data_IF_058882013327
#
_entry.id   IF_058882013327
#
_cell.length_a   1.000
_cell.length_b   1.000
_cell.length_c   1.000
_cell.angle_alpha   90.00
_cell.angle_beta   90.00
_cell.angle_gamma   90.00
#
_symmetry.space_group_name_H-M   'P 1'
#
loop_
_entity.id
_entity.type
_entity.pdbx_description
1 polymer ?
#
# COMPACT_ATOMS: atom_id res chain seq x y z
N UNK A 1 0.01 12.49 -13.30
CA UNK A 1 1.01 12.10 -12.97
C UNK A 1 1.50 11.71 -11.45
N UNK A 2 0.80 12.28 -10.56
CA UNK A 2 1.06 11.93 -8.99
C UNK A 2 0.31 10.68 -8.69
N UNK A 3 -0.48 10.36 -9.50
CA UNK A 3 -1.36 8.61 -8.44
C UNK A 3 -0.45 7.50 -8.19
N UNK A 4 0.66 7.00 -9.69
CA UNK A 4 1.25 6.25 -9.40
C UNK A 4 2.46 6.68 -8.17
N UNK A 5 2.57 7.55 -7.34
CA UNK A 5 3.34 8.07 -6.63
C UNK A 5 2.93 7.91 -5.96
N UNK A 6 1.52 8.43 -5.65
CA UNK A 6 0.55 7.90 -4.29
C UNK A 6 0.59 6.74 -4.08
N UNK A 7 0.39 5.88 -5.15
CA UNK A 7 0.10 4.28 -4.94
C UNK A 7 2.09 3.44 -4.07
N UNK A 8 2.44 4.67 -4.70
CA UNK A 8 4.01 3.38 -4.47
C UNK A 8 3.92 4.22 -2.72
N UNK A 9 4.44 5.50 -2.53
CA UNK A 9 4.21 5.85 -1.15
C UNK A 9 3.43 5.71 -0.38
N UNK A 10 1.99 5.35 -0.47
CA UNK A 10 1.41 4.58 0.28
C UNK A 10 1.40 2.96 0.65
N UNK A 11 1.88 2.58 -0.58
CA UNK A 11 2.10 0.63 0.09
C UNK A 11 3.40 0.91 0.94
N UNK A 12 4.53 1.53 0.64
CA UNK A 12 5.99 1.95 1.59
C UNK A 12 5.50 1.88 2.91
N UNK A 13 4.46 3.33 2.91
CA UNK A 13 4.23 3.17 4.41
C UNK A 13 3.48 2.76 5.32
N UNK A 14 2.41 2.17 4.67
CA UNK A 14 1.34 0.96 4.91
C UNK A 14 2.28 -0.32 5.27
N UNK A 15 3.10 -0.99 4.74
CA UNK A 15 4.02 -1.96 5.34
C UNK A 15 4.84 -1.77 5.81
N UNK A 16 5.83 -0.27 5.72
CA UNK A 16 6.51 0.40 7.33
C UNK A 16 5.59 -0.10 8.92
N UNK A 17 4.84 1.18 8.38
CA UNK A 17 4.04 0.96 9.65
C UNK A 17 3.05 0.05 10.24
N UNK A 18 2.75 -0.84 9.32
CA UNK A 18 2.62 -1.94 10.37
C UNK A 18 3.92 -2.82 10.75
N UNK A 19 4.45 -3.00 10.50
CA UNK A 19 5.90 -3.27 11.15
C UNK A 19 6.10 -5.09 10.86
N UNK A 20 7.11 -5.16 11.53
CA UNK A 20 7.32 -6.52 11.04
C UNK A 20 6.29 -7.63 12.03
N UNK A 21 6.04 -8.31 11.56
CA UNK A 21 5.16 -10.24 11.11
C UNK A 21 5.71 -11.03 11.70
N UNK A 22 6.98 -11.35 11.41
CA UNK A 22 8.00 -12.17 10.97
C UNK A 22 8.81 -12.31 12.36
N UNK A 23 8.82 -11.52 13.52
CA UNK A 23 9.37 -11.93 14.64
C UNK A 23 8.74 -13.19 15.58
N UNK A 24 7.92 -13.81 15.02
CA UNK A 24 7.97 -15.60 15.35
C UNK A 24 9.01 -16.29 15.63
N UNK A 25 9.95 -16.10 16.85
CA UNK A 25 11.04 -17.36 17.00
C UNK A 25 10.68 -18.61 17.32
N UNK A 26 9.77 -19.19 16.72
CA UNK A 26 9.41 -20.69 16.82
C UNK A 26 10.25 -21.36 16.07
N UNK A 27 10.62 -22.96 16.49
CA UNK A 27 11.15 -23.74 15.40
C UNK A 27 10.25 -23.96 14.15
N UNK A 28 9.34 -24.20 14.50
CA UNK A 28 8.05 -24.57 13.09
C UNK A 28 7.71 -23.36 12.71
N UNK A 29 8.57 -21.92 12.55
CA UNK A 29 7.70 -20.78 11.82
C UNK A 29 7.92 -21.38 10.13
N UNK A 30 6.56 -21.38 9.64
CA UNK A 30 6.57 -21.27 8.39
C UNK A 30 6.26 -20.04 7.65
N UNK A 31 7.21 -19.56 6.60
CA UNK A 31 6.89 -18.41 5.82
C UNK A 31 5.60 -18.63 4.40
N UNK A 32 4.95 -17.65 3.76
CA UNK A 32 4.27 -18.01 2.28
C UNK A 32 5.25 -17.38 1.31
N UNK A 33 5.77 -16.48 1.74
CA UNK A 33 7.38 -15.65 1.23
C UNK A 33 8.08 -15.09 2.19
N UNK A 34 9.51 -15.60 1.91
CA UNK A 34 9.82 -14.74 2.98
C UNK A 34 10.17 -13.31 3.23
N UNK A 35 10.36 -12.71 4.52
CA UNK A 35 10.75 -11.46 4.94
C UNK A 35 11.71 -11.13 3.86
N UNK A 36 12.19 -9.57 3.10
CA UNK A 36 13.73 -9.12 2.87
C UNK A 36 14.73 -9.01 3.81
N UNK A 37 15.13 -9.41 3.61
CA UNK A 37 16.49 -8.84 4.22
C UNK A 37 17.47 -7.70 4.81
N UNK A 38 16.80 -6.91 5.22
CA UNK A 38 16.75 -5.41 5.78
C UNK A 38 17.29 -4.93 6.95
N UNK A 39 18.51 -4.17 7.18
CA UNK A 39 18.85 -3.80 8.32
C UNK A 39 17.54 -3.10 8.90
N UNK A 40 17.75 -2.77 10.15
CA UNK A 40 16.75 -1.80 10.76
C UNK A 40 17.14 -0.47 10.57
N UNK A 41 18.22 0.32 10.26
CA UNK A 41 18.65 1.28 10.25
C UNK A 41 17.99 1.15 8.65
N UNK A 42 18.00 0.36 7.65
CA UNK A 42 17.53 0.84 6.15
C UNK A 42 16.19 0.92 6.23
N UNK A 43 15.32 -0.16 6.71
CA UNK A 43 13.64 -0.14 6.82
C UNK A 43 13.23 1.16 7.58
N UNK A 44 13.88 1.50 8.29
CA UNK A 44 13.67 2.96 9.15
C UNK A 44 13.81 4.34 7.91
N UNK A 45 14.45 4.26 6.87
CA UNK A 45 15.24 5.26 6.02
C UNK A 45 14.41 5.01 4.89
N UNK A 46 13.44 3.95 4.72
CA UNK A 46 12.79 3.70 3.19
C UNK A 46 11.65 3.66 3.82
N UNK A 47 11.24 3.59 5.16
CA UNK A 47 9.41 3.76 5.18
C UNK A 47 9.26 5.07 5.87
N UNK A 48 10.43 5.51 6.98
CA UNK A 48 10.34 6.61 7.08
C UNK A 48 10.13 8.12 6.00
N UNK A 49 11.30 7.72 4.97
CA UNK A 49 10.98 8.86 3.98
C UNK A 49 9.52 8.66 3.08
N UNK A 50 9.24 6.97 2.75
CA UNK A 50 8.14 7.09 2.06
C UNK A 50 6.90 7.64 2.75
N UNK A 51 7.04 7.98 4.22
CA UNK A 51 5.81 8.73 4.63
C UNK A 51 6.29 9.83 4.38
N UNK A 52 6.94 10.61 4.34
CA UNK A 52 7.01 11.74 4.55
C UNK A 52 7.28 12.64 3.20
N UNK A 53 7.37 11.45 1.63
CA UNK A 53 6.80 11.57 0.65
C UNK A 53 5.09 11.58 0.38
N UNK A 54 4.66 10.39 0.92
CA UNK A 54 3.53 10.17 1.13
C UNK A 54 2.46 11.90 1.61
N UNK A 55 2.69 12.10 2.72
CA UNK A 55 2.34 13.62 3.44
C UNK A 55 2.36 14.70 2.84
N UNK A 56 3.56 14.44 1.75
CA UNK A 56 4.17 15.67 0.88
C UNK A 56 2.85 15.38 -0.16
N UNK A 57 2.86 14.24 -0.58
CA UNK A 57 2.27 13.99 -1.69
C UNK A 57 0.53 14.74 -1.98
N UNK A 58 -0.01 13.81 -0.35
CA UNK A 58 -1.31 14.32 -0.45
C UNK A 58 -1.58 15.75 0.05
N UNK A 59 -0.72 16.17 0.49
CA UNK A 59 -0.60 17.76 0.65
C UNK A 59 -0.57 18.68 -0.50
N UNK A 60 0.04 18.08 -1.26
CA UNK A 60 -0.10 18.83 -2.70
C UNK A 60 -0.82 18.62 -3.50
N UNK A 61 -1.45 17.21 -3.41
CA UNK A 61 -2.54 17.02 -4.22
C UNK A 61 -3.92 18.04 -3.46
N UNK A 62 -4.21 17.68 -2.21
CA UNK A 62 -5.18 18.40 -1.32
C UNK A 62 -4.80 20.06 -1.70
N UNK A 63 -4.09 20.76 -2.21
CA UNK A 63 -3.49 21.85 -2.28
C UNK A 63 -4.27 22.19 -3.94
N UNK A 64 -3.72 21.59 -4.20
CA UNK A 64 -4.31 21.54 -5.76
C UNK A 64 -6.09 21.60 -6.20
N UNK A 65 -6.48 20.63 -5.70
CA UNK A 65 -7.57 20.06 -5.45
C UNK A 65 -8.86 21.19 -5.19
N UNK A 66 -7.96 21.52 -4.23
CA UNK A 66 -8.84 22.89 -3.23
C UNK A 66 -8.96 24.30 -4.19
N UNK A 67 -7.46 24.72 -5.06
CA UNK A 67 -7.82 25.48 -6.12
C UNK A 67 -8.06 25.36 -7.76
N UNK A 68 -8.22 24.33 -7.87
CA UNK A 68 -8.32 23.78 -9.35
C UNK A 68 -10.00 23.29 -9.92
N UNK A 69 -10.52 23.20 -8.71
CA UNK A 69 -12.11 23.24 -8.90
C UNK A 69 -12.50 21.87 -9.07
N UNK A 70 -11.45 20.31 -8.66
CA UNK A 70 -11.06 19.63 -9.54
C UNK A 70 -12.64 18.59 -9.11
N UNK A 71 -13.19 18.20 -10.10
CA UNK A 71 -14.22 17.21 -10.49
C UNK A 71 -14.37 15.95 -9.44
N UNK A 72 -15.78 15.66 -8.53
CA UNK A 72 -15.74 14.65 -7.79
C UNK A 72 -14.99 13.27 -7.83
N UNK A 73 -14.96 12.83 -9.58
CA UNK A 73 -14.10 11.71 -10.13
C UNK A 73 -12.88 11.75 -9.64
N UNK A 74 -11.71 12.78 -10.08
CA UNK A 74 -10.79 12.78 -9.73
C UNK A 74 -10.24 12.81 -8.42
N UNK A 75 -10.82 13.38 -7.12
CA UNK A 75 -10.78 13.01 -5.76
C UNK A 75 -11.06 11.58 -5.23
N UNK A 76 -12.25 10.90 -6.19
CA UNK A 76 -12.53 9.68 -5.87
C UNK A 76 -11.09 8.65 -6.14
N UNK A 77 -10.57 9.04 -7.72
CA UNK A 77 -9.88 8.29 -8.58
C UNK A 77 -8.56 7.98 -7.51
N UNK A 78 -8.33 9.64 -6.30
CA UNK A 78 -6.75 9.63 -5.45
C UNK A 78 -7.67 8.58 -4.75
N UNK A 79 -8.27 8.42 -3.85
CA UNK A 79 -9.02 7.89 -2.97
C UNK A 79 -8.87 6.18 -3.05
N UNK A 80 -9.57 5.77 -4.17
CA UNK A 80 -9.03 4.73 -4.85
C UNK A 80 -7.39 4.35 -4.61
N UNK A 81 -6.97 5.16 -5.17
CA UNK A 81 -5.18 4.79 -5.59
C UNK A 81 -4.94 4.68 -4.30
N UNK A 82 -4.76 5.21 -2.98
CA UNK A 82 -4.51 5.35 -1.88
C UNK A 82 -4.81 4.13 -0.88
N UNK A 83 -6.22 3.86 -1.28
CA UNK A 83 -6.70 1.98 -0.79
C UNK A 83 -5.92 1.23 -1.16
N UNK A 84 -5.65 1.17 -2.79
CA UNK A 84 -4.85 0.26 -3.34
C UNK A 84 -3.62 0.17 -2.96
N UNK A 85 -2.81 0.92 -2.63
CA UNK A 85 -1.55 1.39 -1.70
C UNK A 85 -1.27 0.90 0.03
N UNK A 86 -2.69 0.98 0.10
CA UNK A 86 -2.88 0.38 1.71
C UNK A 86 -3.19 -0.94 1.47
N UNK A 87 -3.74 -1.74 0.94
CA UNK A 87 -3.78 -2.78 0.32
C UNK A 87 -2.62 -3.68 -0.09
N UNK A 88 -1.97 -2.71 -0.72
CA UNK A 88 -0.18 -3.65 -0.87
C UNK A 88 0.56 -4.28 0.21
N UNK A 89 0.85 -3.05 0.89
CA UNK A 89 1.59 -2.41 2.06
C UNK A 89 1.47 -3.41 2.83
N UNK A 90 -0.06 -3.57 3.30
CA UNK A 90 -0.44 -4.52 4.86
C UNK A 90 -0.64 -6.34 3.84
N UNK A 91 -0.73 -6.33 2.51
CA UNK A 91 -1.70 -7.71 2.34
C UNK A 91 0.59 -8.16 2.41
N UNK A 92 1.15 -7.49 1.73
CA UNK A 92 2.38 -7.82 1.79
C UNK A 92 3.66 -8.27 3.22
N UNK A 93 2.79 -7.81 4.24
CA UNK A 93 2.97 -7.74 5.74
C UNK A 93 2.62 -9.05 6.27
N UNK A 94 1.37 -9.20 5.42
CA UNK A 94 0.88 -10.35 5.79
C UNK A 94 1.20 -11.51 5.26
N UNK A 95 1.75 -11.62 3.98
CA UNK A 95 2.34 -12.49 3.50
C UNK A 95 3.48 -12.88 3.81
N UNK A 96 4.42 -12.48 4.50
CA UNK A 96 5.87 -12.56 4.97
C UNK A 96 5.77 -12.55 6.38
N UNK A 97 4.12 -12.65 7.42
CA UNK A 97 4.69 -12.82 8.75
C UNK A 97 4.81 -14.94 8.71
N UNK A 98 5.13 -14.66 10.22
CA UNK A 98 5.89 -15.93 10.68
C UNK A 98 4.47 -16.75 11.12
N UNK A 99 4.61 -18.02 10.91
CA UNK A 99 3.30 -18.62 11.60
C UNK A 99 3.54 -19.18 11.29
N UNK A 100 2.64 -20.84 12.30
CA UNK A 100 2.74 -21.88 12.38
C UNK A 100 1.84 -22.64 11.39
N UNK A 101 2.36 -23.31 10.25
CA UNK A 101 1.50 -24.08 9.24
C UNK A 101 1.20 -22.96 7.89
N UNK A 102 -0.24 -23.34 7.60
CA UNK A 102 -0.74 -22.67 6.51
C UNK A 102 -0.86 -21.30 6.82
N UNK A 103 -0.57 -19.85 6.41
CA UNK A 103 -0.63 -18.48 6.25
C UNK A 103 -2.24 -18.58 5.72
N UNK A 104 -3.57 -18.20 6.28
CA UNK A 104 -4.77 -18.30 5.98
C UNK A 104 -4.65 -16.40 5.54
N UNK A 105 -4.18 -16.01 6.29
CA UNK A 105 -4.24 -14.27 5.54
C UNK A 105 -3.63 -14.30 4.61
N UNK A 106 -2.57 -14.93 4.43
CA UNK A 106 -1.72 -14.79 2.92
C UNK A 106 -2.73 -15.65 1.96
N UNK A 107 -3.16 -16.17 1.72
CA UNK A 107 -4.65 -17.53 1.38
C UNK A 107 -5.30 -15.81 1.00
N UNK A 108 -6.17 -15.27 1.97
CA UNK A 108 -7.11 -14.34 1.55
C UNK A 108 -6.23 -13.33 1.05
N UNK A 109 -5.19 -12.79 1.00
CA UNK A 109 -4.52 -11.36 0.09
C UNK A 109 -4.55 -11.97 -1.18
N UNK A 110 -4.21 -13.04 -1.31
CA UNK A 110 -3.93 -13.58 -2.76
C UNK A 110 -5.57 -13.67 -3.47
N UNK A 111 -6.22 -14.32 -2.61
CA UNK A 111 -7.77 -14.69 -3.18
C UNK A 111 -8.77 -13.84 -3.46
N UNK A 112 -8.66 -12.66 -2.37
CA UNK A 112 -9.24 -11.81 -2.23
C UNK A 112 -8.44 -9.98 -2.87
N UNK A 113 -7.29 -9.80 -2.52
CA UNK A 113 -6.59 -9.18 -2.64
C UNK A 113 -6.09 -8.50 -4.15
N UNK A 114 -5.68 -9.36 -4.84
CA UNK A 114 -5.47 -9.24 -6.22
C UNK A 114 -6.29 -8.66 -7.12
N UNK A 115 -7.77 -9.76 -7.06
CA UNK A 115 -9.54 -8.96 -7.56
C UNK A 115 -10.03 -7.79 -7.23
N UNK A 116 -9.51 -7.59 -5.71
CA UNK A 116 -9.93 -6.05 -5.24
C UNK A 116 -9.30 -5.00 -5.92
N UNK A 117 -7.40 -5.04 -5.90
CA UNK A 117 -6.32 -4.44 -6.53
C UNK A 117 -6.87 -4.19 -7.98
N UNK A 118 -6.97 -5.29 -8.62
CA UNK A 118 -7.09 -4.99 -9.89
C UNK A 118 -8.60 -3.87 -10.51
N UNK A 119 -9.49 -4.33 -9.62
CA UNK A 119 -10.48 -3.36 -9.97
C UNK A 119 -10.34 -2.01 -9.16
N UNK A 120 -9.95 -1.92 -7.99
CA UNK A 120 -9.74 -0.40 -7.98
C UNK A 120 -8.58 0.46 -8.95
N UNK A 121 -7.71 -0.62 -8.91
CA UNK A 121 -6.45 0.65 -9.86
C UNK A 121 -7.98 0.98 -11.66
N UNK A 122 -8.17 -0.42 -11.67
CA UNK A 122 -8.93 0.09 -13.01
C UNK A 122 -10.63 1.46 -13.01
N UNK A 123 -11.01 1.47 -11.86
CA UNK A 123 -11.83 2.65 -11.51
C UNK A 123 -11.25 3.61 -11.20
N UNK A 124 -10.10 3.91 -10.56
CA UNK A 124 -9.51 4.66 -10.43
C UNK A 124 -9.03 5.50 -11.94
N UNK A 125 -8.61 4.12 -12.71
CA UNK A 125 -8.32 4.86 -14.02
C UNK A 125 -9.49 5.42 -14.76
N UNK A 126 -10.70 5.16 -14.76
CA UNK A 126 -11.76 5.33 -15.57
C UNK A 126 -11.55 7.01 -14.62
N UNK A 127 -12.17 7.06 -13.42
CA UNK A 127 -12.50 8.36 -13.06
C UNK A 127 -12.01 9.11 -13.38
N UNK A 128 -10.43 8.88 -13.42
CA UNK A 128 -9.31 9.98 -13.54
C UNK A 128 -9.57 10.59 -14.97
N UNK A 129 -10.00 9.48 -15.71
CA UNK A 129 -10.25 9.65 -17.06
C UNK A 129 -11.66 11.28 -17.77
N UNK A 130 -12.66 10.48 -17.19
CA UNK A 130 -14.02 11.11 -16.87
C UNK A 130 -14.23 12.35 -16.37
N UNK A 131 -13.20 12.77 -16.21
CA UNK A 131 -12.83 14.30 -15.25
C UNK A 131 -12.71 15.10 -16.34
N UNK A 132 -12.41 15.24 -17.34
CA UNK A 132 -11.99 16.31 -18.28
C UNK A 132 -13.08 16.05 -19.52
#
# INVERSE_FOLDING_TARGET
MLLPFALVATAVSVWWLVGDLDEFDGPDADFMIPPPDLSSSAERWIGGSALVLLVGTLFALGAVLRTSGASRNRRIALLLVVIAGAIIGAGYRVMTAAVVGANIGGGLVLMFGGPLLAFLLVRAGQLAHRGD
#
